data_IF_628105009970
#
_entry.id   IF_628105009970
#
_cell.length_a   1.000
_cell.length_b   1.000
_cell.length_c   1.000
_cell.angle_alpha   90.00
_cell.angle_beta   90.00
_cell.angle_gamma   90.00
#
_symmetry.space_group_name_H-M   'P 1'
#
loop_
_entity.id
_entity.type
_entity.pdbx_description
1 polymer ?
#
# COMPACT_ATOMS: atom_id res chain seq x y z
N UNK A 1 5.28 -29.72 -31.62
CA UNK A 1 5.53 -28.53 -31.14
C UNK A 1 5.24 -28.93 -29.76
N UNK A 2 6.07 -29.15 -28.77
CA UNK A 2 5.99 -29.62 -27.32
C UNK A 2 6.01 -28.68 -26.28
N UNK A 3 4.63 -28.10 -25.75
CA UNK A 3 4.31 -27.18 -24.57
C UNK A 3 4.89 -27.60 -23.49
N UNK A 4 5.67 -27.21 -22.45
CA UNK A 4 5.79 -28.02 -21.75
C UNK A 4 4.50 -27.75 -20.48
N UNK A 5 3.94 -28.62 -19.66
CA UNK A 5 2.99 -28.60 -19.68
C UNK A 5 2.93 -28.05 -18.10
N UNK A 6 4.09 -27.86 -17.49
CA UNK A 6 4.75 -27.04 -16.14
C UNK A 6 5.45 -26.68 -15.79
N UNK A 7 4.78 -25.25 -16.20
CA UNK A 7 5.35 -23.46 -15.67
C UNK A 7 4.10 -23.52 -14.59
N UNK A 8 4.52 -23.51 -13.62
CA UNK A 8 3.40 -23.29 -12.50
C UNK A 8 2.78 -21.84 -12.58
N UNK A 9 2.18 -21.36 -12.36
CA UNK A 9 1.18 -20.05 -12.82
C UNK A 9 1.62 -19.33 -11.24
N UNK A 10 2.61 -19.42 -10.14
CA UNK A 10 2.73 -19.16 -9.47
C UNK A 10 4.50 -18.08 -9.45
N UNK A 11 4.91 -18.69 -11.12
CA UNK A 11 5.92 -17.69 -11.72
C UNK A 11 5.84 -16.65 -12.19
N UNK A 12 4.44 -16.69 -13.06
CA UNK A 12 4.35 -15.40 -13.47
C UNK A 12 3.61 -14.35 -11.96
N UNK A 13 3.03 -14.82 -11.59
CA UNK A 13 2.23 -14.13 -10.34
C UNK A 13 3.24 -12.97 -9.52
N UNK A 14 2.92 -11.73 -9.32
CA UNK A 14 3.75 -11.17 -8.40
C UNK A 14 3.64 -11.68 -6.99
N UNK A 15 5.21 -11.91 -6.32
CA UNK A 15 5.07 -11.97 -4.96
C UNK A 15 4.85 -11.08 -4.39
N UNK A 16 4.02 -11.70 -3.11
CA UNK A 16 3.06 -11.00 -1.73
C UNK A 16 4.48 -10.62 -0.94
N UNK A 17 4.86 -9.77 -0.41
CA UNK A 17 5.82 -8.93 0.19
C UNK A 17 5.16 -8.40 1.83
N UNK A 18 4.27 -8.40 2.57
CA UNK A 18 3.59 -7.58 3.20
C UNK A 18 1.69 -7.96 3.27
N UNK A 19 1.75 -9.04 4.38
CA UNK A 19 0.52 -8.81 4.94
C UNK A 19 -0.60 -9.06 3.51
N UNK A 20 -0.37 -9.48 2.71
CA UNK A 20 -1.25 -10.28 1.41
C UNK A 20 -0.51 -9.21 0.05
N UNK A 21 -0.35 -7.98 0.52
CA UNK A 21 0.26 -7.10 -0.53
C UNK A 21 1.00 -7.52 -1.56
N UNK A 22 1.18 -7.32 -2.99
CA UNK A 22 2.03 -7.45 -3.91
C UNK A 22 3.37 -5.92 -3.40
N UNK A 23 4.33 -5.89 -4.08
CA UNK A 23 5.31 -4.99 -4.79
C UNK A 23 4.42 -3.49 -5.34
N UNK A 24 4.01 -3.85 -6.17
CA UNK A 24 2.91 -2.67 -7.05
C UNK A 24 1.65 -2.07 -5.74
N UNK A 25 1.05 -2.95 -4.95
CA UNK A 25 0.11 -2.86 -4.00
C UNK A 25 0.36 -1.70 -3.26
N UNK A 26 1.62 -2.39 -2.30
CA UNK A 26 2.60 -1.47 -1.04
C UNK A 26 2.29 -0.04 -1.95
N UNK A 27 3.59 -0.42 -2.73
CA UNK A 27 3.96 1.29 -3.79
C UNK A 27 2.70 2.24 -3.70
N UNK A 28 1.46 1.25 -4.36
CA UNK A 28 0.16 2.07 -4.40
C UNK A 28 -0.23 2.76 -3.13
N UNK A 29 -0.34 2.19 -1.91
CA UNK A 29 -0.54 2.23 -0.58
C UNK A 29 0.26 3.24 0.07
N UNK A 30 1.88 3.27 -0.08
CA UNK A 30 3.00 4.38 -0.03
C UNK A 30 2.65 5.44 -0.67
N UNK A 31 2.34 5.44 -1.86
CA UNK A 31 2.14 7.21 -2.70
C UNK A 31 0.78 7.60 -2.33
N UNK A 32 -0.10 6.84 -2.15
CA UNK A 32 -1.69 7.67 -1.77
C UNK A 32 -1.44 7.84 -0.48
N UNK A 33 -1.26 6.93 0.58
CA UNK A 33 -0.85 7.31 1.96
C UNK A 33 0.28 8.47 1.91
N UNK A 34 1.04 8.83 1.53
CA UNK A 34 2.09 9.48 1.24
C UNK A 34 1.54 11.22 0.72
N UNK A 35 1.00 11.31 -0.06
CA UNK A 35 -0.25 12.34 -0.90
C UNK A 35 -1.34 12.41 -0.28
N UNK A 36 -1.81 12.05 0.70
CA UNK A 36 -3.01 11.67 1.22
C UNK A 36 -2.26 12.72 2.50
N UNK A 37 -1.32 12.00 3.29
CA UNK A 37 -1.25 12.23 4.46
C UNK A 37 -0.24 13.81 4.37
N UNK A 38 0.06 14.02 3.60
CA UNK A 38 1.12 15.64 3.28
C UNK A 38 -0.12 16.46 2.58
N UNK A 39 -1.26 15.99 2.17
CA UNK A 39 -2.44 17.16 2.10
C UNK A 39 -2.66 17.61 3.40
N UNK A 40 -3.20 16.49 4.34
CA UNK A 40 -3.75 16.90 5.57
C UNK A 40 -2.20 17.07 6.27
N UNK A 41 -1.33 17.41 6.16
CA UNK A 41 -0.18 18.24 6.79
C UNK A 41 -0.48 19.62 6.90
N UNK A 42 -0.53 19.29 5.20
CA UNK A 42 -0.65 20.88 4.77
C UNK A 42 -1.73 21.95 5.55
N UNK A 43 -2.95 21.46 5.47
CA UNK A 43 -3.94 21.62 6.07
C UNK A 43 -3.46 22.02 7.25
N UNK A 44 -3.32 21.39 8.42
CA UNK A 44 -2.93 21.18 9.62
C UNK A 44 -1.65 22.49 9.69
N UNK A 45 -1.01 22.48 9.22
CA UNK A 45 0.52 22.92 9.35
C UNK A 45 -0.31 24.79 9.06
N UNK A 46 -1.28 24.73 7.71
CA UNK A 46 -1.90 26.22 7.38
C UNK A 46 -2.31 26.15 9.33
N UNK A 47 -3.35 25.84 10.06
CA UNK A 47 -4.11 26.10 11.38
C UNK A 47 -3.22 26.55 12.36
N UNK A 48 -2.25 25.67 12.13
CA UNK A 48 -1.63 25.62 13.56
C UNK A 48 -0.12 26.28 13.31
N UNK A 49 0.36 26.90 12.06
CA UNK A 49 1.47 27.75 12.05
C UNK A 49 2.22 26.61 12.30
N UNK A 50 2.39 25.37 12.40
CA UNK A 50 3.65 24.47 12.48
C UNK A 50 4.19 23.81 11.48
N UNK A 51 4.82 23.83 11.00
CA UNK A 51 5.78 23.45 9.62
C UNK A 51 6.08 21.82 9.71
N UNK A 52 6.63 21.55 10.78
CA UNK A 52 7.00 20.21 10.72
C UNK A 52 5.88 19.50 10.90
N UNK A 53 4.85 19.31 10.60
CA UNK A 53 3.39 18.85 10.68
C UNK A 53 3.63 17.63 9.40
N UNK A 54 3.73 18.31 8.11
CA UNK A 54 3.57 18.20 6.98
C UNK A 54 4.51 16.61 6.80
N UNK A 55 5.88 16.28 6.93
CA UNK A 55 6.54 14.79 7.17
C UNK A 55 5.87 13.93 8.08
N UNK A 56 5.45 14.78 9.06
CA UNK A 56 4.51 13.57 10.29
C UNK A 56 3.58 12.84 10.12
N UNK A 57 2.70 14.11 9.20
CA UNK A 57 1.75 13.44 8.56
C UNK A 57 1.36 12.28 7.40
N UNK A 58 2.51 13.03 6.79
CA UNK A 58 2.45 11.73 5.65
C UNK A 58 2.91 10.79 5.72
N UNK A 59 4.21 10.66 7.21
CA UNK A 59 4.27 9.10 7.49
C UNK A 59 3.18 8.52 8.16
N UNK A 60 2.59 9.17 9.08
CA UNK A 60 1.45 8.25 9.30
C UNK A 60 0.29 8.12 8.52
N UNK A 61 0.05 8.95 7.48
CA UNK A 61 -0.97 8.29 6.54
C UNK A 61 -0.19 7.41 5.80
N UNK A 62 1.04 7.41 5.56
CA UNK A 62 1.26 5.99 4.74
C UNK A 62 1.54 5.13 5.56
N UNK A 63 1.56 4.68 6.20
CA UNK A 63 1.53 3.57 7.95
C UNK A 63 0.17 3.28 8.15
N UNK A 64 -1.02 4.26 8.08
CA UNK A 64 -2.39 3.99 8.12
C UNK A 64 -2.54 3.01 7.04
N UNK A 65 -2.89 3.69 5.75
CA UNK A 65 -2.89 3.10 4.48
C UNK A 65 -1.91 1.43 4.29
N UNK A 66 -0.70 1.28 4.47
CA UNK A 66 -0.12 0.07 4.51
C UNK A 66 -0.46 -0.79 5.43
N UNK A 67 -1.25 -0.75 6.48
CA UNK A 67 -1.27 -1.44 7.66
C UNK A 67 -2.69 -1.92 7.74
N UNK A 68 -3.83 -0.65 6.90
CA UNK A 68 -5.09 -1.22 6.83
C UNK A 68 -5.21 -1.71 5.33
N UNK A 69 -4.23 -1.91 4.16
CA UNK A 69 -4.39 -2.85 3.06
C UNK A 69 -4.10 -3.52 3.05
N UNK A 70 -2.94 -4.39 3.87
CA UNK A 70 -2.92 -6.16 4.09
C UNK A 70 -4.31 -6.29 4.69
N UNK A 71 -5.25 -5.81 5.78
CA UNK A 71 -6.46 -6.12 6.12
C UNK A 71 -7.52 -6.70 5.24
N UNK A 72 -7.26 -5.48 4.62
CA UNK A 72 -8.42 -5.50 3.29
C UNK A 72 -8.40 -6.62 2.22
N UNK A 73 -6.92 -6.86 1.92
CA UNK A 73 -6.67 -7.68 0.95
C UNK A 73 -6.78 -8.99 1.55
N UNK A 74 -6.00 -9.50 2.68
CA UNK A 74 -6.66 -10.39 3.17
C UNK A 74 -7.77 -10.92 3.53
N UNK A 75 -9.08 -9.71 3.16
CA UNK A 75 -10.46 -10.50 3.49
C UNK A 75 -10.49 -10.39 1.84
N UNK A 76 -10.03 -9.91 1.09
CA UNK A 76 -10.63 -9.86 -0.62
C UNK A 76 -10.09 -11.39 -0.82
N UNK A 77 -9.01 -11.70 -0.32
CA UNK A 77 -8.31 -13.05 -1.16
C UNK A 77 -8.93 -13.94 -0.31
N UNK A 78 -9.67 -13.93 0.64
CA UNK A 78 -10.47 -15.23 1.68
C UNK A 78 -11.61 -15.23 0.81
N UNK A 79 -11.54 -15.97 -0.37
CA UNK A 79 -12.71 -16.31 -1.27
C UNK A 79 -13.02 -17.02 -2.58
N UNK A 80 -11.64 -16.43 -2.88
CA UNK A 80 -11.07 -16.60 -4.32
C UNK A 80 -10.51 -18.21 -4.36
N UNK A 81 -11.18 -19.62 -4.90
CA UNK A 81 -10.81 -20.27 -5.04
C UNK A 81 -9.13 -20.40 -5.80
#
# INVERSE_FOLDING_TARGET
>A
MTTIPFLPDRLNREPVVWRGLTTSELFLALALGLGGGCAFGILLALITHYWPLIPGSALAGAALLIQGGGRILARAKRGKP
#
